data_IF_608915957320
#
_entry.id   IF_608915957320
#
_cell.length_a   1.000
_cell.length_b   1.000
_cell.length_c   1.000
_cell.angle_alpha   90.00
_cell.angle_beta   90.00
_cell.angle_gamma   90.00
#
_symmetry.space_group_name_H-M   'P 1'
#
loop_
_entity.id
_entity.type
_entity.pdbx_description
1 polymer ?
#
# COMPACT_ATOMS: atom_id res chain seq x y z
N UNK A 1 1.56 -10.77 4.81
CA UNK A 1 0.43 -10.49 3.85
C UNK A 1 -0.66 -9.24 4.48
N UNK A 2 -1.59 -10.01 5.81
CA UNK A 2 -2.06 -9.47 6.27
C UNK A 2 -2.65 -7.79 6.79
N UNK A 3 -0.91 -7.89 7.45
CA UNK A 3 -0.67 -6.34 7.83
C UNK A 3 -1.13 -5.72 6.54
N UNK A 4 -0.52 -5.84 5.44
CA UNK A 4 -0.98 -4.64 4.55
C UNK A 4 -2.05 -4.74 3.51
N UNK A 5 -2.97 -6.00 3.22
CA UNK A 5 -3.53 -6.23 2.28
C UNK A 5 -4.87 -5.68 2.54
N UNK A 6 -5.57 -5.59 3.35
CA UNK A 6 -6.34 -5.00 3.90
C UNK A 6 -6.71 -3.62 3.66
N UNK A 7 -5.61 -3.00 4.25
CA UNK A 7 -5.06 -1.80 4.88
C UNK A 7 -4.89 -1.10 2.98
N UNK A 8 -4.61 -1.48 2.19
CA UNK A 8 -4.02 -0.99 0.75
C UNK A 8 -5.60 -1.26 0.02
N UNK A 9 -7.01 -2.26 0.24
CA UNK A 9 -7.49 -2.22 -0.14
C UNK A 9 -8.69 -1.43 0.22
N UNK A 10 -8.52 -1.06 1.80
CA UNK A 10 -9.58 0.29 1.94
C UNK A 10 -8.85 1.34 1.93
N UNK A 11 -7.40 1.69 1.38
CA UNK A 11 -6.92 2.70 0.90
C UNK A 11 -7.32 3.10 -0.30
N UNK A 12 -7.51 2.32 -1.54
CA UNK A 12 -8.07 2.43 -2.62
C UNK A 12 -9.64 2.37 -2.80
N UNK A 13 -10.05 2.51 -1.63
CA UNK A 13 -11.70 2.04 -1.77
C UNK A 13 -12.22 3.82 -1.52
N UNK A 14 -11.30 4.18 -0.37
CA UNK A 14 -11.43 5.83 -0.13
C UNK A 14 -10.71 6.51 -0.86
N UNK A 15 -9.73 5.96 -2.05
CA UNK A 15 -9.53 7.51 -3.16
C UNK A 15 -10.56 6.83 -4.54
N UNK A 16 -11.68 5.77 -4.49
CA UNK A 16 -11.81 6.08 -5.48
C UNK A 16 -13.13 6.82 -5.97
N UNK A 17 -13.72 7.16 -7.33
CA UNK A 17 -13.74 8.24 -7.87
C UNK A 17 -15.47 8.62 -7.52
N UNK A 18 -16.24 7.98 -6.79
CA UNK A 18 -17.32 8.23 -6.61
C UNK A 18 -17.21 9.14 -5.32
N UNK A 19 -16.11 9.06 -4.64
CA UNK A 19 -15.86 9.91 -3.13
C UNK A 19 -15.63 10.96 -3.20
N UNK A 20 -14.51 11.42 -4.70
CA UNK A 20 -13.56 12.23 -4.71
C UNK A 20 -14.04 13.67 -4.75
N UNK A 21 -15.36 13.95 -6.33
CA UNK A 21 -15.79 15.30 -6.31
C UNK A 21 -16.64 16.31 -5.39
N UNK A 22 -17.02 15.31 -3.95
CA UNK A 22 -17.65 15.92 -3.15
C UNK A 22 -16.72 16.72 -2.10
N UNK A 23 -15.50 15.74 -1.63
CA UNK A 23 -14.59 16.58 -0.24
C UNK A 23 -13.63 15.92 -0.28
N UNK A 24 -12.75 15.99 -1.12
CA UNK A 24 -11.03 16.17 -1.44
C UNK A 24 -10.84 15.88 -0.18
N UNK A 25 -10.76 17.49 0.87
CA UNK A 25 -9.96 17.49 2.06
C UNK A 25 -9.89 16.05 2.84
N UNK A 26 -11.57 15.83 3.16
CA UNK A 26 -12.16 14.88 4.22
C UNK A 26 -11.14 13.50 4.09
N UNK A 27 -11.07 13.58 2.35
CA UNK A 27 -10.30 12.13 2.19
C UNK A 27 -8.86 12.22 2.57
N UNK A 28 -8.22 12.94 2.14
CA UNK A 28 -7.12 13.60 2.80
C UNK A 28 -6.59 13.41 4.13
N UNK A 29 -7.85 13.85 5.32
CA UNK A 29 -7.56 13.18 6.74
C UNK A 29 -7.90 11.99 6.61
N UNK A 30 -9.00 11.29 5.88
CA UNK A 30 -8.92 10.23 6.29
C UNK A 30 -8.01 8.99 5.60
N UNK A 31 -7.10 9.65 4.18
CA UNK A 31 -6.13 8.88 4.74
C UNK A 31 -5.08 9.50 5.11
N UNK A 32 -4.85 10.23 5.86
CA UNK A 32 -3.93 10.25 6.69
C UNK A 32 -3.99 9.95 7.76
N UNK A 33 -5.02 9.35 8.09
CA UNK A 33 -5.69 8.88 9.78
C UNK A 33 -4.76 6.98 9.22
N UNK A 34 -5.16 6.32 7.99
CA UNK A 34 -5.46 5.34 7.60
C UNK A 34 -3.69 5.25 7.07
N UNK A 35 -2.54 5.76 6.81
CA UNK A 35 -0.86 5.81 6.57
C UNK A 35 -0.55 6.15 8.50
N UNK A 36 -1.23 6.82 9.16
CA UNK A 36 -0.60 6.60 10.40
C UNK A 36 -0.96 5.15 11.24
N UNK A 37 -2.34 4.52 10.83
CA UNK A 37 -2.41 3.13 11.68
C UNK A 37 -1.57 2.18 10.82
N UNK A 38 -1.55 2.18 9.56
CA UNK A 38 -0.46 1.36 8.38
C UNK A 38 0.98 1.53 9.30
N UNK A 39 1.92 2.73 9.51
CA UNK A 39 3.14 3.18 9.82
C UNK A 39 2.78 2.85 11.40
N UNK A 40 2.43 2.72 12.00
CA UNK A 40 2.32 3.22 13.48
C UNK A 40 3.99 2.69 14.07
N UNK A 41 3.74 1.57 13.89
CA UNK A 41 5.01 0.84 14.66
C UNK A 41 6.76 1.19 14.05
N UNK A 42 5.96 1.67 12.59
CA UNK A 42 7.60 2.77 11.80
C UNK A 42 7.95 4.05 11.82
N UNK A 43 6.55 5.13 12.45
CA UNK A 43 6.90 6.45 12.87
C UNK A 43 7.17 6.43 14.69
N UNK A 44 8.36 6.26 14.84
CA UNK A 44 8.97 6.09 15.94
C UNK A 44 9.74 7.62 16.29
N UNK A 45 9.83 7.72 17.50
CA UNK A 45 10.56 9.59 17.59
C UNK A 45 11.73 9.44 16.98
N UNK A 46 12.43 8.43 16.51
CA UNK A 46 14.11 8.62 16.02
C UNK A 46 13.57 8.81 14.44
N UNK A 47 12.51 8.46 13.89
CA UNK A 47 12.26 8.72 12.37
C UNK A 47 11.55 9.61 12.12
N UNK A 48 11.42 10.60 13.08
CA UNK A 48 10.59 12.27 12.97
C UNK A 48 11.89 13.27 13.15
N UNK A 49 11.73 13.68 12.15
CA UNK A 49 12.60 14.88 12.33
C UNK A 49 12.56 15.55 13.39
N UNK A 50 14.53 15.65 13.57
CA UNK A 50 14.71 16.61 14.33
C UNK A 50 14.54 18.28 13.95
N UNK A 51 14.37 18.40 13.23
CA UNK A 51 14.18 19.91 12.74
C UNK A 51 13.09 20.13 12.64
N UNK A 52 11.79 19.63 13.36
CA UNK A 52 10.74 20.35 13.92
C UNK A 52 11.87 20.86 16.24
N UNK A 53 12.75 21.22 15.76
CA UNK A 53 13.78 21.74 16.88
C UNK A 53 12.83 23.01 17.59
N UNK A 54 12.24 22.14 18.32
CA UNK A 54 11.88 23.39 19.66
C UNK A 54 12.75 23.58 19.93
N UNK A 55 12.66 25.12 19.68
CA UNK A 55 13.69 26.26 20.17
C UNK A 55 13.29 26.75 21.76
N UNK A 56 14.24 25.81 22.45
CA UNK A 56 14.17 26.14 23.81
C UNK A 56 13.84 25.25 24.59
N UNK A 57 14.62 24.61 25.32
CA UNK A 57 15.16 23.76 26.45
C UNK A 57 14.83 25.03 27.20
N UNK A 58 13.83 25.43 28.17
CA UNK A 58 13.50 25.92 29.53
C UNK A 58 14.55 27.60 29.72
N UNK A 59 13.45 28.37 29.25
CA UNK A 59 14.12 29.90 29.80
C UNK A 59 12.78 30.71 28.84
N UNK A 60 11.78 31.20 29.74
CA UNK A 60 10.26 31.63 29.47
C UNK A 60 10.42 32.71 28.38
N UNK A 61 10.07 32.80 27.28
CA UNK A 61 9.99 33.78 26.04
C UNK A 61 8.93 33.66 25.54
N UNK A 62 8.29 34.56 25.18
CA UNK A 62 7.21 35.03 24.41
C UNK A 62 7.05 34.76 23.00
N UNK A 63 5.67 34.66 22.94
CA UNK A 63 5.19 34.39 21.31
C UNK A 63 5.81 35.59 20.44
N UNK A 64 6.51 36.20 19.17
CA UNK A 64 6.27 36.92 18.55
C UNK A 64 5.50 37.30 17.16
N UNK A 65 4.77 37.82 17.12
CA UNK A 65 3.82 38.10 16.06
C UNK A 65 4.78 38.09 14.95
N UNK A 66 3.75 37.49 13.92
CA UNK A 66 3.57 37.64 12.16
C UNK A 66 4.81 38.70 11.61
N UNK A 67 5.67 37.77 10.81
CA UNK A 67 6.47 38.58 10.35
C UNK A 67 6.62 37.61 8.86
N UNK A 68 5.74 38.38 7.64
CA UNK A 68 6.20 37.66 6.21
C UNK A 68 7.36 37.61 5.88
N UNK A 69 7.78 36.62 5.23
CA UNK A 69 9.19 36.19 4.75
C UNK A 69 8.98 35.10 3.75
N UNK A 70 8.90 35.62 2.44
CA UNK A 70 8.62 35.15 1.21
C UNK A 70 9.98 33.51 1.23
N UNK A 71 9.16 32.73 1.47
CA UNK A 71 10.06 31.26 0.96
C UNK A 71 10.25 31.27 -0.22
N UNK A 72 11.24 31.60 -0.48
CA UNK A 72 12.02 30.42 -1.87
C UNK A 72 12.12 29.19 -1.99
N UNK A 73 11.09 28.53 -3.12
CA UNK A 73 10.91 27.18 -2.71
C UNK A 73 11.76 26.49 -3.01
N UNK A 74 12.05 25.77 -1.43
CA UNK A 74 12.86 24.58 -1.14
C UNK A 74 12.47 23.28 -1.60
N UNK A 75 13.58 22.74 -2.94
CA UNK A 75 13.03 21.34 -3.34
C UNK A 75 12.39 20.46 -2.48
N UNK A 76 11.38 19.83 -2.07
CA UNK A 76 10.80 19.04 -1.31
C UNK A 76 12.36 18.13 -0.96
N UNK A 77 12.47 17.68 0.32
CA UNK A 77 13.47 16.62 0.08
C UNK A 77 12.83 15.32 1.47
N UNK A 78 12.76 14.61 0.56
CA UNK A 78 12.14 13.15 0.77
C UNK A 78 12.55 12.92 1.74
N UNK A 79 14.25 12.88 1.93
CA UNK A 79 15.12 12.49 3.00
C UNK A 79 14.89 12.54 4.62
N UNK A 80 14.11 13.32 5.04
CA UNK A 80 13.16 12.81 6.42
C UNK A 80 12.09 11.71 6.79
N UNK A 81 12.02 10.96 5.67
CA UNK A 81 11.28 9.77 5.67
C UNK A 81 12.16 8.80 5.50
N UNK A 82 13.28 8.98 4.91
CA UNK A 82 14.17 7.95 4.96
C UNK A 82 14.26 6.89 6.12
N UNK A 83 14.56 7.20 7.68
CA UNK A 83 14.44 6.69 8.83
C UNK A 83 13.26 5.94 8.81
N UNK A 84 12.00 6.02 8.03
CA UNK A 84 10.79 5.45 8.14
C UNK A 84 10.63 4.33 7.45
N UNK A 85 10.81 4.85 6.12
CA UNK A 85 11.22 3.51 5.05
C UNK A 85 11.89 2.54 5.41
N UNK A 86 13.34 3.11 5.94
CA UNK A 86 14.50 1.97 6.83
C UNK A 86 13.87 1.14 7.15
N UNK A 87 13.45 1.66 8.20
CA UNK A 87 12.53 0.67 9.27
C UNK A 87 11.67 -0.26 8.72
N UNK A 88 10.65 0.12 8.23
CA UNK A 88 9.82 -0.63 7.74
C UNK A 88 9.91 -1.24 6.67
N UNK A 89 10.85 -1.17 5.38
CA UNK A 89 11.23 -2.47 5.23
C UNK A 89 12.36 -3.29 5.15
N UNK A 90 12.57 -3.02 6.58
CA UNK A 90 13.77 -4.31 7.06
C UNK A 90 12.95 -5.04 8.31
N UNK A 91 11.77 -4.41 8.88
CA UNK A 91 11.56 -4.90 10.32
C UNK A 91 10.93 -6.30 10.29
N UNK A 92 10.71 -7.03 9.41
CA UNK A 92 10.31 -8.62 9.50
C UNK A 92 11.98 -9.47 9.45
N UNK A 93 12.66 -9.10 9.18
CA UNK A 93 14.22 -9.46 8.25
C UNK A 93 15.12 -8.86 9.47
N UNK A 94 15.31 -7.84 9.66
CA UNK A 94 16.48 -7.32 10.56
C UNK A 94 17.20 -7.96 11.83
N UNK A 95 16.50 -9.22 12.28
CA UNK A 95 16.80 -9.93 13.36
C UNK A 95 17.45 -11.26 13.00
N UNK A 96 17.45 -11.51 11.52
CA UNK A 96 17.78 -13.04 11.00
C UNK A 96 19.32 -12.67 10.59
N UNK A 97 20.15 -14.04 10.70
CA UNK A 97 21.75 -14.10 10.73
C UNK A 97 22.06 -14.38 9.01
N UNK A 98 21.36 -12.95 8.53
CA UNK A 98 21.68 -13.24 7.27
C UNK A 98 22.75 -13.87 6.42
N UNK A 99 24.11 -13.44 7.63
CA UNK A 99 25.29 -14.18 6.43
C UNK A 99 25.64 -15.59 7.09
N UNK A 100 24.90 -16.28 7.85
CA UNK A 100 25.16 -17.43 8.00
C UNK A 100 23.90 -18.30 6.72
N UNK A 101 22.98 -17.30 6.06
CA UNK A 101 22.12 -18.36 5.59
C UNK A 101 22.95 -18.85 4.09
N UNK A 102 21.88 -20.10 3.44
CA UNK A 102 22.02 -20.49 2.60
C UNK A 102 21.96 -19.88 1.25
N UNK A 103 22.16 -20.75 0.02
CA UNK A 103 21.29 -19.45 -0.85
C UNK A 103 19.83 -19.35 -1.27
N UNK A 104 19.23 -20.50 -0.39
CA UNK A 104 17.70 -20.60 -0.54
C UNK A 104 17.07 -19.25 0.10
N UNK A 105 17.57 -19.40 1.36
CA UNK A 105 17.35 -18.59 2.69
C UNK A 105 17.69 -17.09 2.10
N UNK A 106 19.02 -16.91 1.53
CA UNK A 106 18.94 -15.49 1.06
C UNK A 106 17.90 -14.90 -0.14
N UNK A 107 17.66 -15.80 -0.79
CA UNK A 107 16.63 -15.71 -1.57
C UNK A 107 15.44 -15.27 -1.63
N UNK A 108 14.85 -15.71 -0.05
CA UNK A 108 13.68 -15.70 0.67
C UNK A 108 13.80 -14.75 1.51
N UNK A 109 14.98 -14.28 2.22
CA UNK A 109 14.87 -13.03 2.80
C UNK A 109 14.97 -11.75 1.74
N UNK A 110 15.74 -12.09 0.62
CA UNK A 110 15.28 -10.81 -0.57
C UNK A 110 14.04 -10.89 -0.83
N UNK A 111 13.35 -11.52 -1.27
CA UNK A 111 12.04 -11.63 -1.56
C UNK A 111 10.85 -11.09 -0.84
N UNK A 112 11.45 -11.55 0.88
CA UNK A 112 10.35 -10.49 1.86
C UNK A 112 10.94 -8.84 1.66
N UNK A 113 11.71 -8.75 2.28
CA UNK A 113 13.16 -7.67 1.88
C UNK A 113 12.48 -6.79 0.95
N UNK A 114 12.38 -6.87 -0.37
CA UNK A 114 12.00 -6.21 -1.65
C UNK A 114 10.65 -6.50 -1.47
N UNK A 115 9.84 -7.29 -1.21
CA UNK A 115 8.11 -6.66 -1.29
C UNK A 115 8.06 -5.92 0.10
N UNK A 116 8.27 -5.72 1.19
CA UNK A 116 8.25 -4.89 1.93
C UNK A 116 8.57 -3.50 1.45
N UNK A 117 10.29 -3.36 0.87
CA UNK A 117 11.19 -2.38 0.58
C UNK A 117 9.44 -1.09 -0.44
N UNK A 118 9.22 -1.88 -1.15
CA UNK A 118 8.12 -1.87 -2.56
C UNK A 118 7.23 -0.94 -1.96
N UNK A 119 6.52 -1.61 -0.75
CA UNK A 119 5.25 -1.31 0.20
C UNK A 119 5.36 0.08 1.12
N UNK A 120 6.91 -0.29 1.88
CA UNK A 120 7.32 0.77 2.35
C UNK A 120 7.38 2.23 1.72
N UNK A 121 8.11 2.02 0.36
CA UNK A 121 8.40 3.25 -0.71
C UNK A 121 7.38 3.70 -0.68
N UNK A 122 5.95 3.71 -1.44
CA UNK A 122 5.02 3.57 -1.54
C UNK A 122 4.27 4.97 -0.30
N UNK A 123 4.04 3.97 0.60
CA UNK A 123 3.12 4.53 2.02
C UNK A 123 3.85 5.67 2.40
N UNK A 124 5.26 5.36 2.37
CA UNK A 124 6.33 6.60 2.89
C UNK A 124 6.10 8.08 2.72
N UNK A 125 6.03 8.25 1.20
CA UNK A 125 5.97 8.79 -0.02
C UNK A 125 5.04 9.52 0.61
N UNK A 126 3.35 8.92 0.10
CA UNK A 126 2.10 9.03 0.55
C UNK A 126 1.97 9.63 2.08
N UNK A 127 2.38 9.20 2.82
CA UNK A 127 2.57 9.76 4.30
C UNK A 127 3.16 11.34 4.75
N UNK A 128 4.32 11.58 3.80
CA UNK A 128 5.13 12.86 3.85
C UNK A 128 4.01 13.86 2.96
N UNK A 129 3.21 13.21 1.94
CA UNK A 129 2.58 14.50 1.49
C UNK A 129 1.05 14.56 2.19
N UNK A 130 0.99 13.66 2.81
CA UNK A 130 -0.14 14.01 3.72
C UNK A 130 -0.09 14.20 4.83
N UNK A 131 0.90 14.47 5.36
CA UNK A 131 1.75 15.45 6.70
C UNK A 131 2.16 16.84 6.34
N UNK A 132 2.37 16.91 5.38
CA UNK A 132 2.67 18.62 4.42
C UNK A 132 2.37 18.84 3.62
N UNK A 133 0.99 18.78 3.29
CA UNK A 133 0.85 18.83 1.91
C UNK A 133 1.33 20.18 1.57
N UNK A 134 1.29 20.43 0.35
CA UNK A 134 1.97 21.73 -0.49
C UNK A 134 0.68 22.84 -0.85
N UNK A 135 0.80 24.31 -0.05
CA UNK A 135 -0.15 24.55 -0.65
C UNK A 135 -0.53 25.12 -1.40
N UNK A 136 -0.09 25.26 -2.37
CA UNK A 136 -0.62 25.16 -4.40
C UNK A 136 -1.05 23.72 -4.61
N UNK A 137 -1.03 22.51 -4.09
CA UNK A 137 -1.25 21.43 -4.41
C UNK A 137 -3.01 21.16 -4.15
N UNK A 138 -3.51 21.31 -4.73
CA UNK A 138 -5.01 21.00 -5.37
C UNK A 138 -5.44 19.64 -4.72
N UNK A 139 -6.64 19.59 -3.60
CA UNK A 139 -6.95 17.92 -3.11
C UNK A 139 -7.16 17.18 -4.15
N UNK A 140 -8.00 16.96 -5.00
CA UNK A 140 -8.53 16.71 -6.21
C UNK A 140 -7.15 15.77 -6.86
N UNK A 141 -6.23 16.87 -7.07
CA UNK A 141 -4.96 15.77 -8.03
C UNK A 141 -4.04 15.32 -6.95
N UNK A 142 -4.18 16.11 -5.41
CA UNK A 142 -3.15 14.68 -4.37
C UNK A 142 -3.94 13.23 -4.40
N UNK A 143 -5.17 13.10 -4.26
CA UNK A 143 -5.60 11.89 -4.23
C UNK A 143 -6.27 11.34 -5.69
N UNK A 144 -5.75 11.92 -6.91
CA UNK A 144 -5.71 11.52 -7.70
C UNK A 144 -4.53 10.47 -8.55
N UNK A 145 -3.09 11.29 -7.78
CA UNK A 145 -2.04 10.48 -7.36
C UNK A 145 -1.76 9.75 -6.17
N UNK A 146 -2.14 9.92 -5.44
CA UNK A 146 -2.28 8.61 -4.30
C UNK A 146 -3.07 7.50 -4.88
N UNK A 147 -4.17 7.26 -5.69
CA UNK A 147 -4.72 6.26 -5.95
C UNK A 147 -3.94 5.39 -7.18
N UNK A 148 -3.49 6.41 -8.32
CA UNK A 148 -2.65 5.69 -9.36
C UNK A 148 -1.45 5.16 -8.20
N UNK A 149 -0.81 5.97 -7.54
CA UNK A 149 0.61 4.70 -6.38
C UNK A 149 -0.12 3.86 -5.87
N UNK A 150 -1.68 4.09 -5.33
CA UNK A 150 -1.59 2.63 -4.67
C UNK A 150 -1.95 1.34 -5.44
N UNK A 151 -2.66 1.17 -6.87
CA UNK A 151 -3.53 0.77 -7.60
C UNK A 151 -2.19 0.40 -8.53
N UNK A 152 -0.88 1.13 -8.49
CA UNK A 152 0.11 0.72 -9.07
C UNK A 152 0.90 -0.42 -8.26
N UNK A 153 1.06 0.26 -6.92
CA UNK A 153 1.45 -0.76 -5.87
C UNK A 153 0.80 -2.40 -5.99
N UNK A 154 -0.48 -2.44 -6.12
CA UNK A 154 -1.60 -3.49 -5.15
C UNK A 154 -1.55 -4.37 -6.80
N UNK A 155 -0.81 -3.63 -8.11
CA UNK A 155 -1.15 -4.53 -9.32
C UNK A 155 0.29 -4.75 -9.21
N UNK A 156 1.40 -4.20 -8.83
CA UNK A 156 2.79 -4.60 -8.48
C UNK A 156 2.51 -6.33 -7.27
N UNK A 157 2.09 -6.02 -6.56
CA UNK A 157 2.34 -7.11 -5.91
C UNK A 157 0.90 -8.54 -5.86
N UNK A 158 -0.03 -8.41 -6.59
CA UNK A 158 -0.86 -9.11 -7.12
C UNK A 158 -1.01 -10.13 -5.94
N UNK A 159 -1.53 -9.60 -5.17
CA UNK A 159 -2.05 -10.42 -4.05
C UNK A 159 -3.08 -11.26 -4.55
N UNK A 160 -3.06 -12.79 -4.12
CA UNK A 160 -4.51 -13.50 -4.73
C UNK A 160 -5.55 -13.33 -3.12
N UNK A 161 -5.38 -12.11 -2.25
CA UNK A 161 -6.44 -11.97 -1.47
C UNK A 161 -7.33 -10.99 -2.24
N UNK A 162 -7.14 -10.21 -2.94
CA UNK A 162 -8.13 -9.55 -3.95
C UNK A 162 -8.17 -9.77 -5.28
N UNK A 163 -7.86 -10.77 -5.21
CA UNK A 163 -8.90 -11.63 -6.21
C UNK A 163 -10.20 -12.45 -5.51
N UNK A 164 -11.25 -11.64 -5.49
CA UNK A 164 -12.50 -11.51 -5.09
C UNK A 164 -13.58 -11.84 -6.22
N UNK A 165 -14.54 -12.10 -5.86
CA UNK A 165 -15.85 -11.80 -6.55
C UNK A 165 -16.37 -10.71 -6.53
N UNK A 166 -16.62 -9.47 -7.32
CA UNK A 166 -17.24 -8.21 -7.28
C UNK A 166 -18.04 -7.90 -7.99
N UNK A 167 -19.47 -8.21 -7.35
CA UNK A 167 -20.52 -8.22 -6.03
C UNK A 167 -20.01 -9.51 -5.21
N UNK A 168 -20.20 -9.72 -3.99
CA UNK A 168 -20.15 -10.90 -3.29
C UNK A 168 -21.07 -12.13 -4.04
N UNK A 169 -21.06 -13.34 -3.72
CA UNK A 169 -21.36 -14.05 -4.41
C UNK A 169 -22.81 -14.34 -3.54
N UNK A 170 -23.78 -14.54 -4.46
CA UNK A 170 -25.63 -14.91 -3.46
C UNK A 170 -25.11 -16.48 -2.61
N UNK A 171 -26.10 -16.54 -1.74
CA UNK A 171 -26.11 -17.40 -0.45
C UNK A 171 -25.70 -18.88 -1.73
N UNK A 172 -26.50 -19.17 -2.67
CA UNK A 172 -26.31 -20.33 -3.51
C UNK A 172 -25.30 -20.69 -4.19
N UNK A 173 -24.30 -19.53 -3.90
CA UNK A 173 -23.25 -19.64 -5.10
C UNK A 173 -21.93 -19.41 -4.09
N UNK A 174 -21.12 -20.07 -5.00
CA UNK A 174 -19.19 -19.88 -4.28
C UNK A 174 -18.64 -19.16 -5.31
N UNK A 175 -17.96 -18.33 -4.92
CA UNK A 175 -16.67 -17.31 -5.46
C UNK A 175 -15.21 -19.03 -5.50
N UNK A 176 -15.52 -18.78 -7.14
CA UNK A 176 -14.61 -19.75 -7.69
C UNK A 176 -13.44 -18.82 -8.36
N UNK A 177 -11.77 -18.99 -7.47
CA UNK A 177 -11.31 -18.59 -8.41
C UNK A 177 -10.48 -19.76 -9.04
N UNK A 178 -10.57 -19.78 -10.87
CA UNK A 178 -9.38 -20.61 -11.68
C UNK A 178 -8.15 -20.79 -10.84
N UNK A 179 -7.82 -22.26 -10.39
CA UNK A 179 -6.80 -22.30 -9.86
C UNK A 179 -6.24 -23.86 -10.82
N UNK A 180 -5.06 -23.99 -11.50
CA UNK A 180 -4.52 -25.35 -11.66
C UNK A 180 -4.62 -26.41 -11.21
N UNK A 181 -4.67 -27.64 -11.03
CA UNK A 181 -5.52 -28.28 -12.13
C UNK A 181 -6.87 -28.23 -12.15
N UNK A 182 -7.91 -27.34 -11.28
CA UNK A 182 -9.21 -27.56 -11.22
C UNK A 182 -9.79 -26.02 -11.94
N UNK A 183 -10.41 -26.34 -12.98
CA UNK A 183 -11.23 -25.38 -13.81
C UNK A 183 -10.40 -25.23 -15.13
N UNK A 184 -9.29 -25.44 -14.96
CA UNK A 184 -8.58 -25.60 -16.50
C UNK A 184 -9.13 -26.88 -16.79
N UNK A 185 -9.27 -27.38 -18.25
CA UNK A 185 -9.96 -28.49 -18.31
C UNK A 185 -9.36 -29.84 -17.99
N UNK A 186 -10.04 -30.52 -17.22
CA UNK A 186 -9.79 -32.33 -17.85
C UNK A 186 -10.38 -32.24 -19.02
N UNK A 187 -9.54 -32.03 -20.43
CA UNK A 187 -9.68 -32.15 -21.47
C UNK A 187 -9.93 -33.79 -21.51
N UNK A 188 -10.14 -34.79 -22.64
CA UNK A 188 -9.66 -35.80 -22.78
C UNK A 188 -8.47 -36.28 -22.80
N UNK A 189 -7.68 -36.96 -22.50
CA UNK A 189 -5.69 -37.10 -22.44
C UNK A 189 -5.48 -36.73 -23.93
N UNK A 190 -6.31 -36.99 -24.92
CA UNK A 190 -6.20 -36.92 -26.51
C UNK A 190 -5.96 -36.00 -27.24
N UNK A 191 -6.55 -34.48 -26.59
CA UNK A 191 -6.33 -33.38 -27.46
C UNK A 191 -5.57 -32.15 -26.41
N UNK A 192 -4.32 -32.13 -26.60
CA UNK A 192 -3.44 -30.82 -26.95
C UNK A 192 -3.21 -30.56 -25.34
N UNK A 193 -1.92 -29.75 -24.81
CA UNK A 193 -2.28 -28.80 -24.37
C UNK A 193 -3.02 -27.76 -24.22
N UNK A 194 -3.83 -27.61 -23.03
CA UNK A 194 -4.79 -26.44 -23.00
C UNK A 194 -3.58 -25.72 -23.10
N UNK A 195 -4.09 -24.35 -24.02
CA UNK A 195 -3.31 -22.55 -23.94
C UNK A 195 -3.82 -22.23 -23.14
N UNK A 196 -2.94 -22.20 -21.97
CA UNK A 196 -3.20 -21.36 -20.38
C UNK A 196 -3.56 -19.85 -20.78
N UNK A 197 -3.00 -19.49 -21.68
CA UNK A 197 -3.24 -17.71 -21.97
C UNK A 197 -4.59 -17.58 -22.22
N UNK A 198 -5.45 -19.00 -23.16
CA UNK A 198 -6.88 -19.09 -23.29
C UNK A 198 -8.31 -19.00 -22.22
N UNK A 199 -7.44 -19.29 -20.76
CA UNK A 199 -8.12 -19.53 -19.84
C UNK A 199 -8.50 -17.81 -19.09
N UNK A 200 -10.08 -18.11 -18.98
CA UNK A 200 -10.55 -16.49 -18.19
C UNK A 200 -10.14 -16.65 -17.00
N UNK A 201 -9.15 -16.89 -16.12
CA UNK A 201 -8.70 -16.48 -14.98
C UNK A 201 -9.67 -15.36 -13.79
N UNK A 202 -10.31 -15.05 -14.30
CA UNK A 202 -10.95 -14.40 -13.31
C UNK A 202 -12.20 -14.85 -11.97
N UNK A 203 -12.40 -14.56 -11.06
CA UNK A 203 -13.44 -15.05 -10.21
C UNK A 203 -14.10 -15.01 -10.64
N UNK A 204 -15.37 -16.03 -10.65
CA UNK A 204 -16.61 -16.00 -11.02
C UNK A 204 -17.66 -16.81 -9.78
N UNK A 205 -18.73 -16.68 -9.73
CA UNK A 205 -20.20 -17.03 -8.62
C UNK A 205 -20.56 -18.57 -9.09
N UNK A 206 -20.13 -19.11 -9.00
CA UNK A 206 -20.65 -20.59 -8.99
C UNK A 206 -21.91 -21.28 -8.43
N UNK A 207 -22.91 -22.06 -9.20
CA UNK A 207 -23.75 -22.55 -8.26
C UNK A 207 -23.16 -23.60 -7.53
N UNK A 208 -23.89 -23.59 -6.26
CA UNK A 208 -23.37 -24.70 -5.05
C UNK A 208 -24.26 -26.19 -5.63
N UNK A 209 -23.30 -27.21 -5.65
CA UNK A 209 -23.79 -28.67 -6.29
C UNK A 209 -24.00 -28.48 -8.00
N UNK A 210 -23.55 -27.96 -8.47
CA UNK A 210 -23.49 -28.03 -9.91
C UNK A 210 -22.70 -28.64 -10.66
N UNK A 211 -22.95 -29.79 -11.01
CA UNK A 211 -21.81 -30.99 -12.19
C UNK A 211 -20.97 -30.19 -13.15
N UNK A 212 -20.22 -29.33 -12.62
CA UNK A 212 -19.71 -28.53 -13.58
C UNK A 212 -18.38 -28.20 -12.63
N UNK A 213 -17.15 -29.10 -11.94
CA UNK A 213 -16.01 -29.26 -11.33
C UNK A 213 -15.08 -29.65 -12.40
#
# INVERSE_FOLDING_TARGET
>A
MDRYGSRLEYLQLLLSPGSVSANATAIVQDVRKQLMIILMTDLTPDTIPNNATLVGSNIGVKCPQAQAQAQTQKPRSDEWIKPILDHCSSYLVSYLPYDTFTREERTLYAAVRGTLHEVCRVLSLLWSEAYDPLPETNPVDLVDRWRAQILELMQWLDWPMWNKCTPECGLDSICFIPTWPMGVGKGPYEQGEEDLTEVDWTPKCVPKGGKGW
#
